data_IF_929777730686
#
_entry.id   IF_929777730686
#
_cell.length_a   1.000
_cell.length_b   1.000
_cell.length_c   1.000
_cell.angle_alpha   90.00
_cell.angle_beta   90.00
_cell.angle_gamma   90.00
#
_symmetry.space_group_name_H-M   'P 1'
#
loop_
_entity.id
_entity.type
_entity.pdbx_description
1 polymer ?
#
# COMPACT_ATOMS: atom_id res chain seq x y z
N UNK A 1 -7.52 -8.53 10.91
CA UNK A 1 -9.16 -7.75 10.80
C UNK A 1 -9.31 -6.73 11.59
N UNK A 2 -8.59 -5.26 10.83
CA UNK A 2 -8.70 -4.26 12.36
C UNK A 2 -9.98 -3.50 11.92
N UNK A 3 -10.50 -2.33 12.83
CA UNK A 3 -11.58 -1.78 13.05
C UNK A 3 -11.40 -0.04 12.63
N UNK A 4 -11.43 0.23 11.32
CA UNK A 4 -11.00 1.64 10.84
C UNK A 4 -12.27 1.82 10.58
N UNK A 5 -12.55 3.11 10.94
CA UNK A 5 -14.01 3.82 10.64
C UNK A 5 -13.83 4.32 9.22
N UNK A 6 -15.28 3.85 8.06
CA UNK A 6 -14.88 4.19 6.92
C UNK A 6 -14.94 5.66 6.96
N UNK A 7 -13.71 5.93 5.91
CA UNK A 7 -13.65 7.24 5.00
C UNK A 7 -13.46 6.59 3.84
N UNK A 8 -14.92 7.26 3.15
CA UNK A 8 -15.32 7.12 1.61
C UNK A 8 -14.27 8.08 1.36
N UNK A 9 -13.21 7.57 0.27
CA UNK A 9 -13.10 8.16 -1.09
C UNK A 9 -12.25 7.54 -1.92
N UNK A 10 -12.97 6.75 -2.88
CA UNK A 10 -11.80 6.40 -4.39
C UNK A 10 -11.22 8.04 -4.89
N UNK A 11 -9.95 7.95 -4.75
CA UNK A 11 -9.32 9.06 -5.17
C UNK A 11 -8.43 7.85 -5.46
N UNK A 12 -8.46 8.26 -7.16
CA UNK A 12 -7.11 8.19 -8.53
C UNK A 12 -6.03 9.20 -7.64
N UNK A 13 -5.11 8.72 -7.54
CA UNK A 13 -4.00 9.82 -7.35
C UNK A 13 -3.65 9.99 -8.32
N UNK A 14 -4.41 11.49 -8.46
CA UNK A 14 -3.29 12.59 -9.56
C UNK A 14 -2.52 13.01 -8.79
N UNK A 15 -1.08 12.92 -8.91
CA UNK A 15 -0.35 13.83 -8.78
C UNK A 15 0.08 15.11 -9.20
N UNK A 16 -1.16 16.45 -8.45
CA UNK A 16 -0.40 17.24 -8.41
C UNK A 16 0.43 18.03 -8.02
N UNK A 17 1.46 18.51 -9.11
CA UNK A 17 2.75 19.41 -7.96
C UNK A 17 2.58 20.45 -7.67
N UNK A 18 2.06 20.75 -6.65
CA UNK A 18 1.96 22.06 -5.66
C UNK A 18 3.72 22.75 -5.39
N UNK A 19 4.26 23.43 -6.03
CA UNK A 19 5.95 24.33 -5.50
C UNK A 19 5.61 24.83 -4.46
N UNK A 20 6.94 24.89 -3.83
CA UNK A 20 7.44 25.98 -2.79
C UNK A 20 7.85 24.83 -1.39
N UNK A 21 8.71 25.33 -0.46
CA UNK A 21 9.87 25.34 -0.01
C UNK A 21 10.79 24.36 0.57
N UNK A 22 11.76 24.22 1.06
CA UNK A 22 12.72 23.07 1.49
C UNK A 22 11.94 21.86 1.45
N UNK A 23 12.98 21.13 0.79
CA UNK A 23 12.81 19.28 0.17
C UNK A 23 13.11 18.81 2.07
N UNK A 24 12.23 18.56 2.47
CA UNK A 24 11.37 17.73 3.45
C UNK A 24 10.91 16.42 2.67
N UNK A 25 11.83 15.10 2.49
CA UNK A 25 11.72 14.06 1.79
C UNK A 25 11.06 13.77 3.02
N UNK A 26 9.34 13.98 2.11
CA UNK A 26 8.19 13.03 2.69
C UNK A 26 8.46 12.06 2.52
N UNK A 27 9.06 10.94 3.66
CA UNK A 27 8.78 9.19 3.28
C UNK A 27 7.60 9.09 3.10
N UNK A 28 7.04 8.12 1.80
CA UNK A 28 6.14 7.83 1.57
C UNK A 28 5.70 6.43 2.52
N UNK A 29 5.09 7.06 3.63
CA UNK A 29 4.47 5.57 4.31
C UNK A 29 3.37 4.95 4.06
N UNK A 30 2.51 5.06 3.24
CA UNK A 30 1.85 4.59 2.92
C UNK A 30 1.55 4.49 1.35
N UNK A 31 1.39 3.11 0.57
CA UNK A 31 1.33 2.95 -0.78
C UNK A 31 -0.15 2.65 -1.51
N UNK A 32 -0.76 2.86 -2.24
CA UNK A 32 -1.72 1.13 -2.73
C UNK A 32 -1.17 1.29 -4.06
N UNK A 33 -1.72 0.03 -4.51
CA UNK A 33 -1.37 -0.26 -5.95
C UNK A 33 -2.22 -1.52 -6.55
N UNK A 34 -2.55 -1.10 -7.55
CA UNK A 34 -3.27 -2.40 -8.35
C UNK A 34 -2.54 -3.07 -9.43
N UNK A 35 -2.52 -4.37 -9.57
CA UNK A 35 -1.40 -4.62 -9.88
C UNK A 35 -2.23 -5.87 -10.86
N UNK A 36 -1.78 -5.42 -12.21
CA UNK A 36 -2.45 -6.54 -13.68
C UNK A 36 -1.39 -7.39 -14.02
N UNK A 37 -1.74 -8.13 -13.51
CA UNK A 37 -0.58 -9.75 -14.02
C UNK A 37 -0.93 -11.15 -13.64
N UNK A 38 0.02 -11.69 -14.32
CA UNK A 38 -0.35 -13.14 -13.49
C UNK A 38 0.03 -13.55 -12.34
N UNK A 39 -0.67 -14.59 -11.08
CA UNK A 39 -0.35 -14.69 -10.65
C UNK A 39 1.11 -15.14 -9.57
N UNK A 40 2.01 -15.32 -10.98
CA UNK A 40 3.68 -15.01 -10.41
C UNK A 40 4.48 -14.02 -10.68
N UNK A 41 3.62 -12.91 -11.15
CA UNK A 41 4.27 -11.01 -11.27
C UNK A 41 3.71 -10.97 -9.99
N UNK A 42 2.53 -10.97 -10.01
CA UNK A 42 2.21 -10.35 -8.76
C UNK A 42 2.38 -10.84 -7.00
N UNK A 43 2.86 -12.52 -7.31
CA UNK A 43 3.53 -12.30 -5.99
C UNK A 43 5.06 -12.15 -6.17
N UNK A 44 5.93 -11.92 -7.31
CA UNK A 44 7.37 -11.45 -7.61
C UNK A 44 6.85 -9.60 -6.94
N UNK A 45 6.39 -8.88 -7.55
CA UNK A 45 5.95 -7.56 -7.07
C UNK A 45 5.75 -7.53 -5.46
N UNK A 46 4.55 -8.50 -4.99
CA UNK A 46 4.29 -8.32 -3.51
C UNK A 46 5.69 -8.31 -2.48
N UNK A 47 6.74 -9.65 -3.28
CA UNK A 47 7.32 -9.46 -2.11
C UNK A 47 9.12 -8.56 -2.26
N UNK A 48 9.17 -8.23 -3.85
CA UNK A 48 10.32 -7.24 -3.89
C UNK A 48 9.62 -5.66 -3.06
N UNK A 49 7.82 -4.94 -2.91
CA UNK A 49 7.76 -4.71 -2.03
C UNK A 49 7.89 -4.65 -0.74
N UNK A 50 7.48 -6.04 0.24
CA UNK A 50 8.20 -6.49 1.13
C UNK A 50 9.64 -6.11 1.60
N UNK A 51 10.28 -6.59 0.57
CA UNK A 51 11.83 -6.20 1.27
C UNK A 51 11.90 -4.91 0.86
N UNK A 52 11.34 -3.82 0.70
CA UNK A 52 11.70 -2.36 1.11
C UNK A 52 10.92 -1.61 1.99
N UNK A 53 10.46 -2.56 3.12
CA UNK A 53 10.18 -2.46 4.22
C UNK A 53 8.36 -1.67 4.21
N UNK A 54 7.98 -2.43 3.73
CA UNK A 54 6.35 -2.34 3.29
C UNK A 54 5.90 -3.10 3.98
N UNK A 55 4.61 -3.39 4.58
CA UNK A 55 3.96 -3.89 4.77
C UNK A 55 2.58 -4.36 4.42
N UNK A 56 2.04 -5.59 4.21
CA UNK A 56 0.82 -5.71 3.24
C UNK A 56 -0.09 -5.57 4.53
N UNK A 57 -1.16 -4.77 4.70
CA UNK A 57 -2.24 -4.15 5.69
C UNK A 57 -3.93 -4.58 5.15
N UNK A 58 -3.66 -4.23 3.65
CA UNK A 58 -5.15 -4.31 2.82
C UNK A 58 -4.83 -5.09 1.86
N UNK A 59 -6.00 -6.08 1.07
CA UNK A 59 -6.27 -6.30 -0.03
C UNK A 59 -7.56 -6.48 -0.61
N UNK A 60 -7.85 -5.65 -1.97
CA UNK A 60 -9.12 -6.51 -2.73
C UNK A 60 -9.12 -6.64 -3.92
N UNK A 61 -9.92 -7.44 -4.34
CA UNK A 61 -9.98 -7.85 -5.11
C UNK A 61 -11.02 -7.30 -6.53
N UNK A 62 -10.56 -7.22 -7.31
CA UNK A 62 -11.50 -6.12 -8.36
C UNK A 62 -12.90 -6.50 -9.37
N UNK A 63 -14.31 -5.78 -8.33
CA UNK A 63 -15.34 -6.53 -8.69
C UNK A 63 -15.65 -6.86 -10.13
N UNK A 64 -15.12 -6.01 -10.61
CA UNK A 64 -15.68 -6.13 -12.63
C UNK A 64 -14.43 -7.18 -12.82
N UNK A 65 -13.05 -7.37 -12.30
CA UNK A 65 -12.29 -8.12 -13.08
C UNK A 65 -11.17 -8.95 -12.11
N UNK A 66 -11.91 -9.88 -11.94
CA UNK A 66 -11.56 -10.98 -10.61
C UNK A 66 -9.77 -11.31 -10.71
N UNK A 67 -8.91 -11.02 -12.03
CA UNK A 67 -7.95 -11.40 -12.24
C UNK A 67 -7.01 -9.88 -11.76
N UNK A 68 -7.55 -9.23 -11.35
CA UNK A 68 -7.17 -7.57 -10.99
C UNK A 68 -7.24 -7.39 -9.44
N UNK A 69 -6.33 -7.22 -8.39
CA UNK A 69 -6.45 -7.15 -7.09
C UNK A 69 -5.74 -5.60 -6.76
N UNK A 70 -6.33 -5.18 -6.05
CA UNK A 70 -5.53 -3.81 -4.99
C UNK A 70 -4.97 -4.12 -3.89
N UNK A 71 -3.82 -3.35 -3.73
CA UNK A 71 -3.09 -3.72 -2.52
C UNK A 71 -2.23 -2.61 -1.69
N UNK A 72 -2.93 -2.02 -0.61
CA UNK A 72 -2.02 -1.41 0.27
C UNK A 72 -0.94 -1.89 1.01
N UNK A 73 -0.24 -1.18 1.47
CA UNK A 73 1.08 -1.39 2.25
C UNK A 73 1.51 -0.28 3.13
N UNK A 74 2.10 -0.01 4.56
CA UNK A 74 2.26 0.63 5.42
C UNK A 74 4.04 0.52 5.50
N UNK A 75 4.67 1.14 5.28
CA UNK A 75 6.28 1.45 5.62
C UNK A 75 6.40 0.89 6.89
N UNK A 76 7.44 0.32 7.83
CA UNK A 76 7.55 -0.33 8.81
C UNK A 76 7.94 0.78 9.95
N UNK A 77 8.71 2.21 9.45
CA UNK A 77 9.03 3.12 10.03
C UNK A 77 7.82 3.59 10.06
N UNK A 78 5.91 3.99 9.95
CA UNK A 78 5.04 4.29 10.24
C UNK A 78 4.10 3.99 11.25
N UNK A 79 5.03 2.27 11.72
CA UNK A 79 4.34 1.87 12.59
C UNK A 79 3.48 2.57 13.73
N UNK A 80 4.54 3.17 14.47
CA UNK A 80 4.16 4.06 16.36
C UNK A 80 3.28 5.48 15.38
N UNK A 81 3.86 5.75 14.47
CA UNK A 81 2.93 7.05 13.83
C UNK A 81 1.42 6.59 13.49
N UNK A 82 1.06 5.63 13.44
CA UNK A 82 -0.03 5.20 12.04
C UNK A 82 -0.58 3.89 13.55
N UNK A 83 0.17 3.76 14.94
CA UNK A 83 -0.99 2.84 15.69
C UNK A 83 -1.01 1.43 15.15
N UNK A 84 0.33 0.71 14.34
CA UNK A 84 0.21 -0.55 13.54
C UNK A 84 0.74 -1.34 13.93
N UNK A 85 0.10 -2.49 14.40
CA UNK A 85 0.95 -3.43 14.84
C UNK A 85 0.84 -4.48 13.96
N UNK A 86 2.19 -4.89 13.85
CA UNK A 86 2.63 -5.98 12.65
C UNK A 86 1.90 -7.15 13.57
N UNK A 87 1.25 -8.06 12.57
CA UNK A 87 0.65 -9.23 12.91
C UNK A 87 1.34 -10.65 12.81
N UNK A 88 2.23 -10.36 11.23
CA UNK A 88 2.86 -11.32 10.42
C UNK A 88 3.11 -10.92 9.14
N UNK A 89 4.58 -11.46 8.61
CA UNK A 89 5.28 -11.09 7.66
C UNK A 89 5.04 -12.31 6.32
N UNK A 90 4.20 -12.17 5.47
CA UNK A 90 3.67 -13.32 4.49
C UNK A 90 4.26 -13.32 3.40
N UNK A 91 4.93 -12.21 2.56
CA UNK A 91 5.93 -12.20 1.74
C UNK A 91 7.58 -12.10 1.68
N UNK A 92 7.82 -12.07 2.85
CA UNK A 92 9.67 -12.74 2.80
C UNK A 92 9.64 -13.93 1.76
#
# INVERSE_FOLDING_TARGET
LFRGRPTLNTSSFVLHPLPIPHIAFTPLFKIMIEIHGTPYETATLLRLISNHGYWLYSYEINGAWHSLCEFSFIHESAFTRYDATPMARYLN
#
